data_IF_751659023719
#
_entry.id   IF_751659023719
#
_cell.length_a   1.000
_cell.length_b   1.000
_cell.length_c   1.000
_cell.angle_alpha   90.00
_cell.angle_beta   90.00
_cell.angle_gamma   90.00
#
_symmetry.space_group_name_H-M   'P 1'
#
loop_
_entity.id
_entity.type
_entity.pdbx_description
1 polymer ?
#
# COMPACT_ATOMS: atom_id res chain seq x y z
N UNK A 1 -8.99 15.94 2.22
CA UNK A 1 -7.87 15.35 1.62
C UNK A 1 -7.82 14.29 0.72
N UNK A 2 -7.59 14.25 -0.38
CA UNK A 2 -7.54 12.79 -1.42
C UNK A 2 -7.81 11.49 -0.85
N UNK A 3 -8.65 10.82 -0.73
CA UNK A 3 -8.58 9.60 -0.37
C UNK A 3 -7.96 8.22 -1.61
N UNK A 4 -6.57 7.54 -1.37
CA UNK A 4 -6.15 7.00 -2.15
C UNK A 4 -7.88 6.41 -2.80
N UNK A 5 -8.70 6.03 -2.52
CA UNK A 5 -10.29 5.57 -2.85
C UNK A 5 -10.61 5.95 -4.32
N UNK A 6 -10.44 7.45 -4.52
CA UNK A 6 -10.44 8.00 -5.57
C UNK A 6 -9.50 7.37 -6.94
N UNK A 7 -8.19 7.50 -6.93
CA UNK A 7 -7.37 7.28 -7.85
C UNK A 7 -6.86 5.83 -8.06
N UNK A 8 -7.54 4.66 -7.20
CA UNK A 8 -7.01 3.26 -7.20
C UNK A 8 -8.35 2.46 -7.41
N UNK A 9 -8.79 2.11 -8.77
CA UNK A 9 -10.00 1.17 -9.23
C UNK A 9 -9.49 -0.09 -9.06
N UNK A 10 -9.89 -1.03 -8.98
CA UNK A 10 -10.14 -2.84 -9.04
C UNK A 10 -9.36 -2.84 -10.46
N UNK A 11 -9.64 -2.47 -11.30
CA UNK A 11 -8.86 -2.86 -12.56
C UNK A 11 -7.92 -1.72 -12.81
N UNK A 12 -7.29 -0.95 -11.87
CA UNK A 12 -5.91 -0.65 -11.85
C UNK A 12 -4.83 -1.84 -11.81
N UNK A 13 -4.00 -1.61 -12.88
CA UNK A 13 -2.55 -2.10 -12.67
C UNK A 13 -1.88 -2.38 -11.84
N UNK A 14 -0.78 -2.67 -11.86
CA UNK A 14 0.03 -3.51 -10.54
C UNK A 14 1.06 -2.31 -10.64
N UNK A 15 1.39 -1.92 -12.17
CA UNK A 15 2.22 -0.58 -11.99
C UNK A 15 1.79 0.88 -11.32
N UNK A 16 0.31 0.92 -11.33
CA UNK A 16 -0.29 1.87 -11.16
C UNK A 16 -0.65 1.90 -9.52
N UNK A 17 -1.07 0.61 -9.03
CA UNK A 17 -1.16 0.23 -7.03
C UNK A 17 0.29 0.94 -7.06
N UNK A 18 1.07 0.10 -7.27
CA UNK A 18 2.85 0.48 -6.87
C UNK A 18 2.94 1.92 -6.69
N UNK A 19 2.72 2.57 -7.92
CA UNK A 19 2.94 3.78 -7.68
C UNK A 19 2.06 4.82 -6.87
N UNK A 20 0.64 4.34 -6.64
CA UNK A 20 0.11 5.50 -5.81
C UNK A 20 0.45 4.84 -4.58
N UNK A 21 0.76 3.38 -3.63
CA UNK A 21 1.40 2.92 -3.09
C UNK A 21 2.74 4.00 -2.89
N UNK A 22 3.42 4.17 -3.24
CA UNK A 22 4.74 4.99 -3.31
C UNK A 22 4.43 6.04 -3.08
N UNK A 23 3.55 6.96 -3.32
CA UNK A 23 2.80 8.15 -3.60
C UNK A 23 2.24 8.35 -1.97
N UNK A 24 1.85 7.52 -1.46
CA UNK A 24 1.32 7.45 -0.14
C UNK A 24 2.07 7.28 0.99
N UNK A 25 2.96 6.62 0.54
CA UNK A 25 4.34 6.53 1.35
C UNK A 25 4.92 7.61 1.60
N UNK A 26 5.58 8.25 0.38
CA UNK A 26 6.09 10.02 0.64
C UNK A 26 5.32 10.57 1.00
N UNK A 27 3.56 10.46 0.78
CA UNK A 27 3.06 11.26 1.84
C UNK A 27 3.36 11.30 3.35
N UNK A 28 2.84 10.45 3.83
CA UNK A 28 3.23 9.91 5.42
C UNK A 28 4.25 9.80 5.72
N UNK A 29 5.01 9.84 5.10
CA UNK A 29 6.74 9.95 5.52
C UNK A 29 6.55 11.12 6.14
N UNK A 30 6.55 12.48 4.81
CA UNK A 30 6.67 13.86 5.30
C UNK A 30 5.86 14.53 6.18
N UNK A 31 4.67 13.67 6.41
CA UNK A 31 3.73 13.86 7.48
C UNK A 31 4.45 13.42 8.95
N UNK A 32 5.32 13.27 9.18
CA UNK A 32 6.35 12.28 10.32
C UNK A 32 6.02 10.71 10.50
N UNK A 33 5.34 9.87 9.92
CA UNK A 33 5.01 8.38 9.74
C UNK A 33 6.24 7.87 9.96
N UNK A 34 6.40 7.28 10.23
CA UNK A 34 7.76 5.55 10.29
C UNK A 34 7.66 5.28 8.57
N UNK A 35 8.49 5.00 7.93
CA UNK A 35 8.38 4.45 7.03
C UNK A 35 7.76 2.98 6.82
N UNK A 36 8.22 2.05 7.97
CA UNK A 36 7.19 0.88 7.73
C UNK A 36 6.05 1.00 8.42
N UNK A 37 5.44 2.46 8.82
CA UNK A 37 4.39 2.33 8.67
C UNK A 37 2.85 2.89 7.82
N UNK A 38 4.05 3.83 7.29
CA UNK A 38 4.06 4.71 6.19
C UNK A 38 3.29 3.49 4.77
N UNK A 39 4.31 2.69 4.59
CA UNK A 39 4.37 1.55 3.74
C UNK A 39 2.92 0.87 4.36
N UNK A 40 2.79 0.70 5.66
CA UNK A 40 1.97 -0.50 6.11
C UNK A 40 0.60 0.44 5.95
N UNK A 41 0.09 1.20 5.54
CA UNK A 41 -0.96 2.53 5.72
C UNK A 41 -1.43 2.11 4.48
N UNK A 42 -0.35 2.82 3.24
CA UNK A 42 -0.28 2.29 2.45
C UNK A 42 -0.71 1.10 1.45
N UNK A 43 -0.40 -0.18 1.59
CA UNK A 43 -0.97 -1.22 1.42
C UNK A 43 -2.28 -1.21 1.70
N UNK A 44 -2.58 -0.83 2.86
CA UNK A 44 -3.53 -1.45 3.47
C UNK A 44 -5.02 -0.11 2.30
N UNK A 45 -4.15 0.71 2.43
CA UNK A 45 -4.99 1.57 1.15
C UNK A 45 -5.30 1.12 0.15
N UNK A 46 -4.46 0.44 -0.42
CA UNK A 46 -4.32 0.37 -1.83
C UNK A 46 -5.23 -1.21 -1.95
N UNK A 47 -5.26 -2.47 -0.73
CA UNK A 47 -5.93 -3.42 -0.83
C UNK A 47 -7.58 -3.06 -0.53
N UNK A 48 -7.66 -1.92 0.23
CA UNK A 48 -9.05 -1.56 0.43
C UNK A 48 -9.85 -0.56 -1.08
N UNK A 49 -9.21 0.05 -1.50
CA UNK A 49 -9.40 0.62 -2.96
C UNK A 49 -9.68 -0.35 -4.40
N UNK A 50 -8.71 -1.02 -4.27
CA UNK A 50 -8.65 -2.41 -5.38
C UNK A 50 -9.72 -3.86 -5.10
N UNK A 51 -9.91 -3.59 -3.82
CA UNK A 51 -10.16 -4.81 -3.94
C UNK A 51 -8.95 -6.38 -3.45
N UNK A 52 -7.83 -5.98 -4.30
CA UNK A 52 -6.98 -7.13 -4.21
C UNK A 52 -6.19 -7.23 -3.09
N UNK A 53 -5.93 -8.39 -2.55
CA UNK A 53 -5.07 -8.82 -1.61
C UNK A 53 -3.56 -8.68 -2.21
N UNK A 54 -3.28 -7.26 -1.83
CA UNK A 54 -1.65 -7.00 -2.04
C UNK A 54 -0.50 -7.51 -1.18
N UNK A 55 -0.10 -8.82 -1.51
CA UNK A 55 1.10 -9.48 -1.04
C UNK A 55 2.17 -8.31 -0.19
N UNK A 56 2.38 -8.24 0.64
CA UNK A 56 3.31 -7.05 1.07
C UNK A 56 4.40 -7.85 1.22
N UNK A 57 5.69 -6.81 0.83
CA UNK A 57 7.01 -7.61 0.28
C UNK A 57 8.02 -7.98 1.76
N UNK A 58 7.20 -7.69 2.87
CA UNK A 58 7.80 -8.11 4.17
C UNK A 58 7.16 -9.16 4.76
N UNK A 59 6.21 -9.81 4.19
CA UNK A 59 5.49 -10.92 5.32
C UNK A 59 5.28 -12.71 4.44
N UNK A 60 6.38 -12.86 3.62
CA UNK A 60 6.66 -14.06 3.18
C UNK A 60 7.63 -14.73 3.67
N UNK A 61 8.28 -14.31 5.15
CA UNK A 61 9.29 -14.71 5.59
C UNK A 61 9.01 -15.58 7.10
N UNK A 62 7.63 -15.45 7.20
CA UNK A 62 7.30 -15.87 8.61
C UNK A 62 6.30 -17.00 8.61
N UNK A 63 6.12 -17.64 7.29
CA UNK A 63 4.99 -19.40 6.67
C UNK A 63 5.75 -20.27 6.82
N UNK A 64 6.90 -20.30 7.33
CA UNK A 64 7.59 -21.53 7.14
C UNK A 64 8.96 -22.17 8.20
N UNK A 65 8.09 -22.39 9.11
CA UNK A 65 8.75 -23.42 10.27
C UNK A 65 7.85 -23.67 11.44
N UNK A 66 6.89 -24.99 10.66
CA UNK A 66 7.42 -26.54 11.46
C UNK A 66 7.36 -26.26 12.90
#
# INVERSE_FOLDING_TARGET
MPTMSESLKPESSDQEIGKAIQDTVAKLVEEGFNQDQAVAIAFQQAEKATGKQLTRPEQSRSRSAI
#
